data_IF_728371172009
#
_entry.id   IF_728371172009
#
_cell.length_a   1.000
_cell.length_b   1.000
_cell.length_c   1.000
_cell.angle_alpha   90.00
_cell.angle_beta   90.00
_cell.angle_gamma   90.00
#
_symmetry.space_group_name_H-M   'P 1'
#
loop_
_entity.id
_entity.type
_entity.pdbx_description
1 polymer ?
#
# COMPACT_ATOMS: atom_id res chain seq x y z
N UNK A 1 -35.73 -1.57 -7.12
CA UNK A 1 -34.49 -2.06 -6.69
C UNK A 1 -33.92 -2.42 -5.54
N UNK A 2 -33.94 -3.74 -5.28
CA UNK A 2 -33.87 -4.47 -4.07
C UNK A 2 -33.40 -4.63 -2.98
N UNK A 3 -33.56 -4.35 -1.24
CA UNK A 3 -33.26 -4.54 -0.39
C UNK A 3 -31.95 -5.56 -0.47
N UNK A 4 -31.61 -6.66 -1.38
CA UNK A 4 -31.13 -7.46 -1.40
C UNK A 4 -28.89 -6.57 -1.43
N UNK A 5 -29.13 -6.19 -2.04
CA UNK A 5 -27.52 -5.27 -2.27
C UNK A 5 -27.14 -4.57 -1.09
N UNK A 6 -28.45 -4.32 0.01
CA UNK A 6 -27.57 -3.61 1.61
C UNK A 6 -27.29 -4.49 2.40
N UNK A 7 -27.67 -5.65 2.27
CA UNK A 7 -27.14 -6.77 3.04
C UNK A 7 -26.12 -7.27 2.42
N UNK A 8 -25.47 -7.56 1.00
CA UNK A 8 -24.75 -8.04 0.45
C UNK A 8 -23.24 -7.27 0.67
N UNK A 9 -23.27 -6.06 0.40
CA UNK A 9 -22.50 -5.35 0.36
C UNK A 9 -21.25 -5.47 1.90
N UNK A 10 -21.59 -4.82 2.68
CA UNK A 10 -21.04 -5.62 4.31
C UNK A 10 -20.37 -6.86 4.17
N UNK A 11 -21.20 -7.53 3.89
CA UNK A 11 -20.38 -9.06 3.89
C UNK A 11 -19.64 -9.47 2.93
N UNK A 12 -19.69 -8.71 1.56
CA UNK A 12 -18.35 -8.94 0.41
C UNK A 12 -17.38 -8.12 0.87
N UNK A 13 -17.63 -6.99 1.05
CA UNK A 13 -16.38 -6.32 1.98
C UNK A 13 -15.87 -7.11 3.28
N UNK A 14 -16.13 -7.05 3.86
CA UNK A 14 -15.89 -8.35 5.51
C UNK A 14 -15.24 -9.73 4.93
N UNK A 15 -15.23 -10.33 3.73
CA UNK A 15 -14.91 -11.49 3.19
C UNK A 15 -13.89 -10.75 2.22
N UNK A 16 -13.49 -9.52 1.30
CA UNK A 16 -13.15 -9.19 0.86
C UNK A 16 -11.42 -8.51 2.05
N UNK A 17 -11.96 -8.31 2.80
CA UNK A 17 -10.57 -7.84 4.56
C UNK A 17 -10.14 -8.99 4.44
N UNK A 18 -10.95 -9.96 4.67
CA UNK A 18 -10.14 -11.24 5.38
C UNK A 18 -9.31 -11.97 4.44
N UNK A 19 -10.17 -11.96 3.03
CA UNK A 19 -8.83 -12.49 1.97
C UNK A 19 -7.64 -11.37 2.30
N UNK A 20 -7.90 -10.41 1.92
CA UNK A 20 -6.45 -9.39 1.91
C UNK A 20 -5.59 -10.05 3.19
N UNK A 21 -6.00 -9.87 4.46
CA UNK A 21 -5.28 -9.81 5.69
C UNK A 21 -4.41 -11.59 5.81
N UNK A 22 -5.56 -12.22 4.56
CA UNK A 22 -4.61 -13.97 4.50
C UNK A 22 -3.53 -13.77 3.49
N UNK A 23 -3.56 -13.50 2.38
CA UNK A 23 -2.41 -12.85 1.26
C UNK A 23 -1.39 -12.33 2.32
N UNK A 24 -1.43 -11.27 3.04
CA UNK A 24 -0.60 -10.05 3.56
C UNK A 24 0.08 -10.76 4.62
N UNK A 25 -0.73 -11.74 5.05
CA UNK A 25 0.42 -12.90 6.46
C UNK A 25 1.03 -13.93 5.62
N UNK A 26 0.91 -14.16 4.43
CA UNK A 26 1.76 -15.24 3.90
C UNK A 26 3.08 -14.90 3.34
N UNK A 27 3.42 -13.26 2.64
CA UNK A 27 4.11 -12.79 2.55
C UNK A 27 4.94 -12.15 3.61
N UNK A 28 4.42 -11.82 4.57
CA UNK A 28 5.73 -11.73 5.54
C UNK A 28 6.27 -13.02 6.59
N UNK A 29 5.62 -14.02 6.69
CA UNK A 29 6.20 -14.98 7.15
C UNK A 29 7.31 -15.68 6.10
N UNK A 30 7.26 -15.87 5.15
CA UNK A 30 7.83 -15.50 3.83
C UNK A 30 9.30 -14.44 3.84
N UNK A 31 8.99 -13.37 3.82
CA UNK A 31 10.39 -12.67 3.86
C UNK A 31 10.85 -12.42 5.05
N UNK A 32 9.83 -12.56 6.32
CA UNK A 32 10.76 -12.59 8.00
C UNK A 32 11.60 -13.91 7.79
N UNK A 33 10.95 -14.70 7.80
CA UNK A 33 11.71 -16.78 7.80
C UNK A 33 13.10 -16.31 6.71
N UNK A 34 12.98 -15.91 5.84
CA UNK A 34 14.25 -15.68 4.96
C UNK A 34 15.05 -14.68 5.48
N UNK A 35 14.60 -13.79 6.11
CA UNK A 35 15.81 -12.49 6.59
C UNK A 35 15.85 -13.35 7.97
N UNK A 36 15.37 -14.22 8.80
CA UNK A 36 15.53 -14.80 9.95
C UNK A 36 16.88 -15.91 10.14
N UNK A 37 16.81 -16.65 8.80
CA UNK A 37 17.66 -17.47 8.68
C UNK A 37 19.04 -17.08 8.31
N UNK A 38 18.47 -16.10 7.10
CA UNK A 38 20.13 -15.38 6.83
C UNK A 38 20.67 -14.38 7.63
N UNK A 39 19.76 -14.07 8.59
CA UNK A 39 20.17 -12.91 9.74
C UNK A 39 21.44 -14.22 10.53
N UNK A 40 21.38 -14.99 11.02
CA UNK A 40 22.29 -15.86 11.78
C UNK A 40 21.90 -15.55 13.41
N UNK A 41 20.50 -15.66 13.60
CA UNK A 41 20.08 -15.35 14.75
C UNK A 41 20.21 -17.13 15.86
N UNK A 42 20.41 -16.93 17.08
CA UNK A 42 20.79 -18.20 17.66
C UNK A 42 19.57 -18.76 18.34
N UNK A 43 18.15 -18.16 17.63
CA UNK A 43 16.90 -18.42 17.89
C UNK A 43 16.18 -18.93 17.07
N UNK A 44 15.60 -20.22 17.58
CA UNK A 44 14.83 -21.08 16.77
C UNK A 44 13.72 -20.15 16.13
N UNK A 45 13.63 -20.31 15.02
CA UNK A 45 12.66 -19.53 14.27
C UNK A 45 11.25 -19.55 14.72
N UNK A 46 10.63 -20.66 15.00
CA UNK A 46 9.10 -20.99 15.56
C UNK A 46 9.52 -19.71 16.69
N UNK A 47 10.19 -19.67 17.74
CA UNK A 47 10.07 -19.18 18.60
C UNK A 47 9.98 -17.30 18.15
N UNK A 48 11.19 -17.21 17.64
CA UNK A 48 11.13 -15.97 17.17
C UNK A 48 10.46 -15.08 16.08
N UNK A 49 9.02 -15.92 15.39
CA UNK A 49 7.98 -15.40 14.80
C UNK A 49 7.08 -15.35 15.66
N UNK A 50 6.98 -16.04 16.64
CA UNK A 50 5.70 -15.88 17.77
C UNK A 50 6.36 -14.52 18.82
N UNK A 51 7.21 -14.41 19.24
CA UNK A 51 8.11 -12.69 19.48
C UNK A 51 7.61 -11.89 19.15
N UNK A 52 8.04 -12.19 17.38
CA UNK A 52 7.55 -11.04 16.69
C UNK A 52 6.55 -10.62 16.46
N UNK A 53 5.14 -11.34 16.03
CA UNK A 53 3.74 -11.35 16.19
C UNK A 53 3.55 -10.42 17.50
N UNK A 54 3.90 -10.76 18.37
CA UNK A 54 3.37 -10.02 19.49
C UNK A 54 3.85 -8.69 20.10
N UNK A 55 4.94 -8.54 19.55
CA UNK A 55 5.74 -7.20 19.14
C UNK A 55 4.82 -6.31 18.27
N UNK A 56 5.20 -6.72 17.35
CA UNK A 56 4.21 -6.56 15.83
C UNK A 56 2.62 -6.31 16.48
N UNK A 57 1.94 -6.63 17.22
CA UNK A 57 0.39 -6.50 17.63
C UNK A 57 0.74 -5.22 18.54
N UNK A 58 1.54 -5.27 19.55
CA UNK A 58 1.95 -4.18 20.24
C UNK A 58 2.38 -2.87 19.92
N UNK A 59 2.87 -2.99 19.17
CA UNK A 59 3.58 -1.65 18.08
C UNK A 59 2.60 -1.07 17.46
N UNK A 60 1.54 -1.98 16.79
CA UNK A 60 0.27 -1.64 15.67
C UNK A 60 -0.29 -0.77 16.76
N UNK A 61 -0.89 -1.23 17.86
CA UNK A 61 -1.75 -0.30 18.85
C UNK A 61 -1.41 0.63 19.32
N UNK A 62 0.08 0.80 19.77
CA UNK A 62 0.14 2.27 19.85
C UNK A 62 0.46 3.06 18.85
N UNK A 63 0.65 3.09 17.78
CA UNK A 63 0.73 3.74 16.38
C UNK A 63 -0.52 4.04 15.88
N UNK A 64 -1.36 2.96 15.92
CA UNK A 64 -2.74 3.27 15.52
C UNK A 64 -3.35 4.30 16.73
N UNK A 65 -3.15 4.33 17.90
CA UNK A 65 -3.79 5.29 18.68
C UNK A 65 -3.44 6.81 18.50
N UNK A 66 -2.04 6.96 17.66
CA UNK A 66 -1.49 8.06 17.50
C UNK A 66 -1.73 8.28 15.94
N UNK A 67 -2.65 7.99 14.91
CA UNK A 67 -2.78 8.14 13.91
C UNK A 67 -3.84 8.73 13.39
N UNK A 68 -4.86 9.09 14.81
CA UNK A 68 -6.17 9.59 14.24
C UNK A 68 -6.34 11.42 14.27
N UNK A 69 -5.09 11.58 14.83
CA UNK A 69 -4.86 13.51 14.24
C UNK A 69 -3.90 13.54 13.01
N UNK A 70 -3.56 12.55 12.37
CA UNK A 70 -3.03 12.99 10.81
C UNK A 70 -3.10 12.80 9.77
N UNK A 71 -3.67 13.60 8.49
CA UNK A 71 -4.20 13.68 7.46
C UNK A 71 -3.85 12.46 6.55
N UNK A 72 -4.93 11.76 5.85
CA UNK A 72 -4.65 10.41 5.09
C UNK A 72 -3.54 10.45 4.47
N UNK A 73 -3.30 11.28 3.16
CA UNK A 73 -2.10 11.70 2.80
C UNK A 73 -0.87 11.84 3.53
N UNK A 74 -0.93 12.32 4.23
CA UNK A 74 0.26 12.95 5.62
C UNK A 74 0.40 11.42 5.91
N UNK A 75 -0.01 10.39 6.46
CA UNK A 75 -0.01 9.23 6.95
C UNK A 75 0.56 8.03 6.42
N UNK A 76 0.15 8.25 4.43
CA UNK A 76 1.03 7.36 3.72
C UNK A 76 2.61 7.77 3.04
N UNK A 77 2.37 9.03 3.29
CA UNK A 77 3.90 9.67 3.16
C UNK A 77 4.90 9.60 4.46
N UNK A 78 4.60 9.56 5.47
CA UNK A 78 5.70 9.14 6.89
C UNK A 78 5.75 8.02 6.99
N UNK A 79 4.97 6.88 6.67
CA UNK A 79 4.97 5.19 6.64
C UNK A 79 5.81 5.50 5.64
N UNK A 80 5.57 5.73 4.73
CA UNK A 80 6.62 5.62 3.40
C UNK A 80 8.05 5.86 3.68
N UNK A 81 7.94 7.24 4.59
CA UNK A 81 9.39 7.23 4.51
C UNK A 81 10.06 6.56 6.13
N UNK A 82 9.51 6.31 7.08
CA UNK A 82 9.66 5.29 7.99
C UNK A 82 10.42 4.07 7.40
N UNK A 83 9.69 3.40 6.61
CA UNK A 83 9.50 1.77 5.55
C UNK A 83 10.88 2.45 4.76
N UNK A 84 11.35 3.14 4.02
CA UNK A 84 12.33 3.59 3.07
C UNK A 84 13.67 3.59 4.14
N UNK A 85 13.51 4.12 5.36
CA UNK A 85 14.56 4.57 6.33
C UNK A 85 15.03 2.99 6.79
N UNK A 86 14.12 2.39 7.25
CA UNK A 86 13.94 0.63 7.70
C UNK A 86 14.89 -0.20 6.51
N UNK A 87 14.33 -0.20 5.16
CA UNK A 87 15.07 -1.10 4.40
C UNK A 87 16.38 -0.47 4.12
N UNK A 88 16.74 1.05 3.78
CA UNK A 88 18.24 1.31 4.15
C UNK A 88 19.37 1.19 5.29
N UNK A 89 18.37 1.06 6.16
CA UNK A 89 19.11 0.57 7.18
C UNK A 89 19.32 -1.25 7.24
N UNK A 90 18.76 -1.75 7.02
CA UNK A 90 18.75 -3.38 6.91
C UNK A 90 19.34 -3.72 5.48
N UNK A 91 19.24 -3.36 4.40
CA UNK A 91 19.93 -2.92 3.04
C UNK A 91 22.13 -2.48 3.63
N UNK A 92 22.40 -2.11 4.61
CA UNK A 92 23.36 -1.47 5.19
C UNK A 92 24.10 -2.22 6.19
N UNK A 93 22.50 -2.86 7.01
CA UNK A 93 23.55 -4.14 7.74
C UNK A 93 23.77 -5.40 6.92
N UNK A 94 23.11 -5.98 6.40
CA UNK A 94 23.82 -7.13 4.87
C UNK A 94 24.82 -6.58 4.25
N UNK A 95 25.29 -5.14 3.96
CA UNK A 95 26.56 -4.47 3.66
C UNK A 95 27.26 -4.67 4.06
N UNK A 96 27.30 -4.11 5.76
CA UNK A 96 28.87 -4.75 6.40
C UNK A 96 28.94 -5.70 6.79
N UNK A 97 27.97 -7.20 6.75
CA UNK A 97 27.61 -8.48 7.02
C UNK A 97 29.02 -8.88 5.76
N UNK A 98 28.40 -8.02 4.68
CA UNK A 98 29.05 -9.36 3.62
C UNK A 98 30.73 -8.67 3.33
N UNK A 99 30.75 -7.51 3.41
CA UNK A 99 32.21 -6.88 3.35
C UNK A 99 33.09 -6.62 4.63
N UNK A 100 32.84 -7.38 5.63
CA UNK A 100 33.47 -7.23 6.82
C UNK A 100 33.43 -8.43 7.32
N UNK A 101 32.70 -9.47 7.29
CA UNK A 101 32.75 -10.66 7.61
C UNK A 101 31.41 -10.71 9.12
N UNK A 102 31.03 -11.71 9.58
CA UNK A 102 29.90 -11.96 10.27
C UNK A 102 30.50 -11.13 11.38
N UNK A 103 31.47 -11.73 12.28
CA UNK A 103 32.42 -10.69 13.34
C UNK A 103 32.33 -9.62 13.79
N UNK A 104 31.96 -9.05 12.77
CA UNK A 104 32.15 -6.97 12.69
C UNK A 104 30.56 -6.87 13.40
N UNK A 105 29.30 -8.00 13.25
CA UNK A 105 28.33 -7.64 13.01
C UNK A 105 27.89 -7.77 14.25
N UNK A 106 28.42 -8.82 15.13
CA UNK A 106 27.90 -9.20 16.06
C UNK A 106 27.19 -8.16 17.01
N UNK A 107 27.82 -7.22 17.56
CA UNK A 107 26.91 -5.98 18.18
C UNK A 107 25.73 -5.72 17.55
N UNK A 108 25.56 -5.62 16.42
CA UNK A 108 24.54 -5.14 15.89
C UNK A 108 23.64 -6.30 15.30
N UNK A 109 23.47 -7.36 15.71
CA UNK A 109 22.55 -8.71 15.50
C UNK A 109 21.43 -7.78 15.70
N UNK A 110 21.10 -7.36 16.89
CA UNK A 110 19.16 -6.87 17.35
C UNK A 110 18.85 -6.09 16.13
N UNK A 111 19.80 -4.72 15.38
CA UNK A 111 19.41 -4.19 14.31
C UNK A 111 18.00 -4.55 13.05
N UNK A 112 18.66 -5.35 12.63
CA UNK A 112 17.94 -6.56 11.31
C UNK A 112 16.09 -6.47 12.14
N UNK A 113 16.16 -7.34 13.32
CA UNK A 113 15.28 -7.37 13.55
C UNK A 113 14.11 -6.41 14.12
N UNK A 114 14.77 -5.51 14.52
CA UNK A 114 14.31 -3.89 14.82
C UNK A 114 13.79 -3.48 13.76
N UNK A 115 14.59 -3.27 12.65
CA UNK A 115 14.17 -2.32 11.28
C UNK A 115 13.21 -3.18 10.45
N UNK A 116 12.95 -4.73 10.76
CA UNK A 116 11.61 -5.67 10.55
C UNK A 116 10.24 -5.34 11.02
N UNK A 117 10.30 -5.00 12.69
CA UNK A 117 9.84 -4.55 13.15
C UNK A 117 8.94 -3.51 12.73
N UNK A 118 9.72 -1.99 12.72
CA UNK A 118 9.41 -0.92 12.18
C UNK A 118 8.57 -0.64 11.28
N UNK A 119 9.54 -1.44 9.66
CA UNK A 119 9.01 -1.71 8.74
C UNK A 119 7.41 -2.27 8.92
N UNK A 120 7.35 -3.54 9.27
CA UNK A 120 6.08 -3.84 9.12
C UNK A 120 4.98 -2.99 9.66
N UNK A 121 5.14 -2.29 11.20
CA UNK A 121 4.55 -1.59 11.50
C UNK A 121 3.78 -0.19 10.53
N UNK A 122 5.29 0.00 10.35
CA UNK A 122 4.46 1.37 9.38
C UNK A 122 3.50 0.88 7.83
N UNK A 123 4.20 -0.32 7.67
CA UNK A 123 3.50 -0.89 6.56
C UNK A 123 1.93 -1.42 6.51
N UNK A 124 1.62 -1.65 8.12
CA UNK A 124 0.53 -2.13 8.53
C UNK A 124 -0.87 -1.01 8.72
N UNK A 125 0.04 0.30 9.16
CA UNK A 125 -0.84 0.98 9.44
C UNK A 125 -1.00 2.45 8.31
N UNK A 126 0.40 2.07 7.60
CA UNK A 126 0.03 3.24 6.09
C UNK A 126 -0.50 2.88 5.39
N UNK A 127 0.57 1.85 4.25
CA UNK A 127 0.13 1.26 3.02
C UNK A 127 -0.64 -0.30 2.84
N UNK A 128 -1.08 -0.36 3.93
CA UNK A 128 -1.80 -1.78 3.98
C UNK A 128 -3.38 -0.81 4.24
N UNK A 129 -3.63 -0.17 5.03
CA UNK A 129 -4.81 0.47 5.04
C UNK A 129 -5.26 1.36 4.24
N UNK A 130 -4.70 2.59 4.10
CA UNK A 130 -5.14 3.65 3.61
C UNK A 130 -4.99 3.91 1.97
N UNK A 131 -4.65 3.17 1.42
CA UNK A 131 -5.28 2.76 -0.29
C UNK A 131 -6.60 2.50 -0.42
N UNK A 132 -6.77 1.46 0.30
CA UNK A 132 -8.03 1.02 -0.15
C UNK A 132 -9.24 1.62 0.59
N UNK A 133 -8.65 2.54 1.69
CA UNK A 133 -9.92 3.46 2.16
C UNK A 133 -9.95 4.82 1.19
N UNK A 134 -9.08 5.34 0.71
CA UNK A 134 -8.75 6.12 -0.47
C UNK A 134 -9.13 5.58 -2.02
N UNK A 135 -9.60 4.44 -2.44
CA UNK A 135 -10.56 3.72 -3.23
C UNK A 135 -11.41 4.14 -2.98
N UNK A 136 -12.07 3.47 -1.70
CA UNK A 136 -13.41 3.82 -1.20
C UNK A 136 -14.45 4.84 -1.53
N UNK A 137 -12.96 6.07 -0.94
CA UNK A 137 -13.91 7.78 -1.29
C UNK A 137 -13.28 8.28 -2.26
N UNK A 138 -12.60 7.80 -3.30
CA UNK A 138 -12.54 7.99 -4.29
C UNK A 138 -13.95 7.81 -5.30
N UNK A 139 -14.50 6.36 -5.08
CA UNK A 139 -14.89 5.86 -5.84
C UNK A 139 -16.76 6.16 -5.85
N UNK A 140 -16.86 6.56 -6.89
CA UNK A 140 -18.91 6.88 -6.94
C UNK A 140 -19.65 5.54 -6.56
N UNK A 141 -20.46 5.65 -5.54
CA UNK A 141 -21.42 4.48 -5.09
C UNK A 141 -22.04 3.43 -6.26
N UNK A 142 -21.48 4.01 -7.48
CA UNK A 142 -22.39 3.12 -8.61
C UNK A 142 -21.36 2.62 -9.17
N UNK A 143 -19.89 2.21 -9.41
CA UNK A 143 -18.96 2.11 -9.87
C UNK A 143 -17.85 1.47 -8.85
N UNK A 144 -18.15 1.83 -7.50
CA UNK A 144 -17.23 1.28 -6.34
C UNK A 144 -16.61 -0.19 -6.24
N UNK A 145 -17.58 -1.29 -6.41
CA UNK A 145 -17.16 -2.69 -6.92
C UNK A 145 -16.41 -2.80 -8.31
N UNK A 146 -16.38 -2.22 -9.30
CA UNK A 146 -15.88 -2.28 -10.07
C UNK A 146 -14.14 -1.90 -9.97
N UNK A 147 -14.18 -0.60 -9.58
CA UNK A 147 -12.88 0.02 -9.10
C UNK A 147 -12.31 -0.44 -7.81
N UNK A 148 -13.02 -1.22 -6.64
CA UNK A 148 -12.03 -1.92 -6.11
C UNK A 148 -11.73 -3.57 -6.69
N UNK A 149 -12.26 -4.18 -7.75
CA UNK A 149 -11.83 -5.50 -8.38
C UNK A 149 -10.44 -4.56 -8.98
N UNK A 150 -10.60 -4.20 -9.96
CA UNK A 150 -9.41 -3.54 -10.51
C UNK A 150 -8.26 -3.17 -10.02
N UNK A 151 -8.44 -2.07 -8.80
CA UNK A 151 -7.36 -2.21 -7.66
C UNK A 151 -7.12 -3.23 -6.96
N UNK A 152 -7.39 -4.57 -6.44
CA UNK A 152 -7.68 -5.11 -5.86
C UNK A 152 -6.56 -6.41 -7.26
N UNK A 153 -7.06 -6.60 -7.97
CA UNK A 153 -6.26 -7.23 -9.44
C UNK A 153 -4.63 -6.44 -9.81
N UNK A 154 -4.44 -5.23 -10.01
CA UNK A 154 -3.42 -4.43 -9.77
C UNK A 154 -2.50 -4.71 -8.88
N UNK A 155 -3.24 -4.09 -7.45
CA UNK A 155 -2.31 -4.92 -6.56
C UNK A 155 -1.90 -6.46 -6.44
N UNK A 156 -2.51 -7.04 -6.49
CA UNK A 156 -2.03 -8.65 -6.53
C UNK A 156 -1.26 -9.01 -7.78
N UNK A 157 -1.02 -8.37 -8.73
CA UNK A 157 -0.44 -8.26 -10.02
C UNK A 157 1.30 -7.82 -9.32
N UNK A 158 1.36 -6.64 -8.91
CA UNK A 158 2.38 -5.91 -8.14
C UNK A 158 3.38 -6.92 -7.29
N UNK A 159 2.50 -7.33 -5.96
CA UNK A 159 2.66 -8.23 -5.21
C UNK A 159 3.44 -9.67 -6.11
N UNK A 160 2.80 -10.33 -6.56
CA UNK A 160 3.23 -11.61 -7.65
C UNK A 160 4.81 -10.80 -8.33
N UNK A 161 4.82 -9.71 -8.78
CA UNK A 161 6.00 -9.49 -9.53
C UNK A 161 7.03 -9.20 -8.70
N UNK A 162 6.71 -8.66 -7.38
CA UNK A 162 7.51 -8.25 -6.27
C UNK A 162 8.09 -10.12 -5.64
N UNK A 163 7.38 -10.84 -5.65
CA UNK A 163 7.82 -12.07 -5.13
C UNK A 163 8.70 -13.17 -5.79
N UNK A 164 8.14 -13.07 -7.87
CA UNK A 164 8.79 -13.48 -8.19
C UNK A 164 10.57 -12.89 -8.52
N UNK A 165 10.44 -11.40 -8.31
CA UNK A 165 11.34 -11.02 -8.63
C UNK A 165 13.20 -11.19 -7.43
N UNK A 166 12.14 -10.53 -6.01
CA UNK A 166 12.81 -10.42 -5.39
C UNK A 166 13.95 -12.12 -4.34
N UNK A 167 13.78 -13.50 -5.02
CA UNK A 167 14.63 -14.27 -5.09
C UNK A 167 15.44 -14.40 -5.53
N UNK A 168 15.08 -13.48 -7.46
CA UNK A 168 16.42 -13.82 -8.12
C UNK A 168 17.25 -12.32 -8.09
N UNK A 169 16.91 -11.47 -7.67
CA UNK A 169 17.24 -10.37 -7.03
C UNK A 169 18.51 -9.98 -6.51
N UNK A 170 18.28 -11.16 -5.06
CA UNK A 170 19.06 -12.00 -3.63
C UNK A 170 19.91 -12.71 -4.29
N UNK A 171 20.15 -13.70 -5.49
CA UNK A 171 21.08 -14.28 -5.91
C UNK A 171 21.73 -13.40 -6.67
N UNK A 172 21.61 -12.68 -7.82
CA UNK A 172 22.66 -11.54 -8.88
C UNK A 172 23.11 -10.58 -8.09
N UNK A 173 22.21 -9.72 -7.17
CA UNK A 173 23.01 -8.53 -6.43
C UNK A 173 23.42 -8.52 -4.94
N UNK A 174 23.07 -9.80 -4.72
CA UNK A 174 22.51 -10.14 -3.07
C UNK A 174 21.63 -8.89 -2.31
N UNK A 175 21.54 -9.68 -0.89
CA UNK A 175 20.36 -9.14 -0.45
C UNK A 175 20.59 -7.16 -0.18
N UNK A 176 22.01 -7.10 -0.04
CA UNK A 176 21.67 -5.90 0.30
C UNK A 176 21.94 -4.71 -0.92
N UNK A 177 21.85 -4.87 -2.11
CA UNK A 177 21.37 -4.46 -3.27
C UNK A 177 20.50 -4.52 -3.74
N UNK A 178 19.37 -5.76 -3.05
CA UNK A 178 17.39 -5.90 -3.33
C UNK A 178 17.26 -4.63 -2.25
N UNK A 179 17.64 -4.84 -1.13
CA UNK A 179 16.99 -3.77 -0.49
C UNK A 179 17.13 -2.09 -0.46
N UNK A 180 18.25 -2.01 -1.01
CA UNK A 180 18.64 -0.59 -1.90
C UNK A 180 17.37 -0.29 -2.48
N UNK A 181 17.42 -1.49 -3.86
CA UNK A 181 16.37 -1.14 -4.77
C UNK A 181 15.04 -0.96 -4.78
N UNK A 182 14.54 -1.52 -3.01
CA UNK A 182 13.35 -1.24 -3.07
C UNK A 182 13.12 0.18 -2.01
N UNK A 183 13.86 0.33 -1.89
CA UNK A 183 14.16 2.16 -1.19
C UNK A 183 14.13 2.47 -2.08
N UNK A 184 15.00 2.84 -3.25
CA UNK A 184 14.49 3.03 -4.34
C UNK A 184 13.19 3.75 -4.78
N UNK A 185 12.89 2.27 -5.14
CA UNK A 185 11.11 2.01 -5.58
C UNK A 185 10.25 2.97 -4.71
N UNK A 186 10.18 2.67 -3.35
CA UNK A 186 9.65 3.04 -2.38
C UNK A 186 9.78 4.92 -2.82
N UNK A 187 11.34 5.18 -2.96
CA UNK A 187 11.11 6.40 -3.13
C UNK A 187 10.78 7.75 -4.55
N UNK A 188 10.32 6.66 -5.49
CA UNK A 188 9.85 7.42 -6.91
C UNK A 188 8.08 6.74 -6.03
N UNK A 189 7.89 5.96 -5.40
CA UNK A 189 6.33 6.12 -5.37
C UNK A 189 6.22 7.28 -4.65
N UNK A 190 6.91 7.63 -3.34
CA UNK A 190 6.25 8.47 -2.70
C UNK A 190 6.02 9.63 -3.29
N UNK A 191 7.31 9.80 -4.35
CA UNK A 191 7.16 11.13 -5.22
C UNK A 191 5.84 11.24 -6.36
N UNK A 192 5.24 9.86 -6.56
CA UNK A 192 4.32 9.71 -7.11
C UNK A 192 2.89 9.91 -6.61
N UNK A 193 3.23 9.47 -4.96
CA UNK A 193 2.09 9.86 -4.11
C UNK A 193 1.70 11.64 -4.06
N UNK A 194 2.35 12.32 -3.88
CA UNK A 194 2.82 13.44 -3.82
C UNK A 194 2.38 14.06 -4.88
N UNK A 195 2.54 13.93 -6.09
CA UNK A 195 1.97 14.37 -7.32
C UNK A 195 0.69 14.28 -8.10
N UNK A 196 0.61 13.04 -7.70
CA UNK A 196 -0.72 12.38 -8.35
C UNK A 196 -2.25 12.16 -7.15
N UNK A 197 -1.57 11.94 -6.16
CA UNK A 197 -2.89 11.85 -4.77
C UNK A 197 -3.07 13.40 -4.83
N UNK A 198 -4.21 13.79 -4.22
CA UNK A 198 -4.50 14.91 -3.98
C UNK A 198 -5.41 14.59 -2.45
N UNK A 199 -4.71 15.96 -1.67
CA UNK A 199 -4.71 15.95 -0.54
C UNK A 199 -6.54 15.43 0.33
N UNK A 200 -7.08 14.34 0.69
CA UNK A 200 -8.56 14.56 0.92
C UNK A 200 -8.93 15.19 2.80
N UNK A 201 -7.78 15.55 3.12
CA UNK A 201 -8.21 16.05 4.41
C UNK A 201 -8.85 17.09 4.48
N UNK A 202 -10.37 16.85 4.82
CA UNK A 202 -11.08 18.30 5.12
C UNK A 202 -11.74 18.69 3.86
N UNK A 203 -12.20 18.05 3.00
CA UNK A 203 -13.12 18.11 1.43
C UNK A 203 -13.99 17.55 1.81
N UNK A 204 -15.50 18.17 1.56
CA UNK A 204 -16.87 16.66 1.61
C UNK A 204 -16.27 16.16 0.82
N UNK A 205 -17.50 15.24 0.56
CA UNK A 205 -17.51 14.09 -0.47
C UNK A 205 -18.39 15.18 -1.58
N UNK A 206 -19.15 16.05 -1.79
CA UNK A 206 -19.15 16.75 -2.85
C UNK A 206 -19.09 17.45 -3.46
N UNK A 207 -17.46 18.34 -2.54
CA UNK A 207 -16.28 18.88 -3.46
C UNK A 207 -15.42 18.07 -4.29
N UNK A 208 -14.99 16.64 -3.79
CA UNK A 208 -14.59 15.75 -4.66
C UNK A 208 -15.66 15.08 -6.18
N UNK A 209 -16.63 15.24 -5.50
CA UNK A 209 -17.58 14.83 -6.85
C UNK A 209 -17.63 16.06 -7.68
N UNK A 210 -17.91 17.39 -7.13
CA UNK A 210 -17.79 18.50 -8.47
C UNK A 210 -16.67 18.92 -8.87
N UNK A 211 -15.24 18.70 -8.21
CA UNK A 211 -13.56 18.27 -8.72
C UNK A 211 -14.25 17.40 -10.14
N UNK A 212 -14.56 16.20 -9.67
CA UNK A 212 -14.23 15.27 -10.92
C UNK A 212 -15.77 15.54 -12.18
N UNK A 213 -16.79 16.13 -12.02
CA UNK A 213 -17.66 16.34 -12.56
C UNK A 213 -17.38 17.58 -13.59
N UNK A 214 -16.46 18.57 -12.82
CA UNK A 214 -15.96 19.33 -13.87
C UNK A 214 -15.00 19.02 -14.79
N UNK A 215 -13.61 18.21 -14.28
CA UNK A 215 -13.29 17.49 -15.85
C UNK A 215 -13.91 16.66 -16.56
N UNK A 216 -14.98 15.84 -16.23
CA UNK A 216 -15.73 15.13 -17.24
C UNK A 216 -16.49 16.02 -18.23
N UNK A 217 -17.35 16.90 -17.41
CA UNK A 217 -17.82 18.61 -18.36
C UNK A 217 -17.06 18.65 -19.51
N UNK A 218 -15.78 19.27 -19.01
CA UNK A 218 -14.84 19.56 -19.63
C UNK A 218 -14.47 18.92 -20.81
N UNK A 219 -14.38 17.62 -20.43
CA UNK A 219 -13.82 16.64 -21.30
C UNK A 219 -14.88 15.87 -22.99
N UNK A 220 -16.38 15.86 -22.15
CA UNK A 220 -17.04 16.50 -22.61
C UNK A 220 -17.33 17.69 -24.33
N UNK A 221 -16.77 17.95 -23.47
CA UNK A 221 -16.64 20.14 -24.23
C UNK A 221 -15.70 19.48 -25.62
N UNK A 222 -14.82 18.64 -24.83
CA UNK A 222 -13.24 18.62 -25.94
C UNK A 222 -13.31 17.58 -27.14
N UNK A 223 -14.58 16.55 -26.28
CA UNK A 223 -14.62 15.29 -27.46
C UNK A 223 -16.08 15.72 -28.38
N UNK A 224 -16.40 16.57 -27.96
CA UNK A 224 -17.19 17.51 -29.18
C UNK A 224 -17.17 18.20 -30.04
N UNK A 225 -15.83 18.98 -29.68
CA UNK A 225 -15.09 19.73 -30.73
C UNK A 225 -14.05 19.13 -31.83
N UNK A 226 -13.65 17.49 -31.14
CA UNK A 226 -12.52 17.16 -32.04
C UNK A 226 -12.66 16.31 -33.34
N UNK A 227 -14.25 16.50 -33.88
CA UNK A 227 -14.43 15.38 -35.43
C UNK A 227 -14.54 15.68 -36.12
N UNK A 228 -15.14 17.13 -36.87
CA UNK A 228 -15.58 17.77 -37.15
C UNK A 228 -15.22 19.12 -38.01
N UNK A 229 -15.24 20.04 -37.01
CA UNK A 229 -15.50 21.61 -36.92
C UNK A 229 -16.82 21.38 -36.99
N UNK A 230 -17.77 20.93 -36.60
CA UNK A 230 -19.30 21.25 -36.72
C UNK A 230 -19.65 20.90 -35.45
N UNK A 231 -20.37 22.15 -34.98
CA UNK A 231 -20.90 22.13 -33.42
C UNK A 231 -22.50 21.15 -33.50
N UNK A 232 -22.39 19.78 -32.91
CA UNK A 232 -22.82 19.05 -32.99
C UNK A 232 -23.90 19.66 -31.21
N UNK A 233 -24.77 19.83 -30.81
CA UNK A 233 -25.35 19.71 -29.69
C UNK A 233 -25.75 18.34 -29.16
N UNK A 234 -25.03 17.97 -28.13
CA UNK A 234 -25.38 16.54 -27.61
C UNK A 234 -25.95 16.65 -26.77
N UNK A 235 -27.28 17.13 -26.84
CA UNK A 235 -28.49 17.21 -25.76
C UNK A 235 -28.47 15.90 -24.62
N UNK A 236 -28.27 16.42 -23.13
CA UNK A 236 -28.25 16.15 -22.22
C UNK A 236 -29.34 14.52 -21.69
N UNK A 237 -29.43 13.80 -22.33
CA UNK A 237 -30.54 12.77 -21.68
C UNK A 237 -29.72 11.54 -21.22
N UNK A 238 -29.26 12.18 -19.83
CA UNK A 238 -29.41 11.37 -18.97
C UNK A 238 -30.44 11.60 -17.75
N UNK A 239 -31.67 11.22 -18.16
CA UNK A 239 -32.50 10.49 -16.60
C UNK A 239 -33.56 11.64 -17.04
N UNK A 240 -34.28 12.52 -17.52
CA UNK A 240 -36.04 12.45 -17.35
C UNK A 240 -36.65 11.09 -17.03
N UNK A 241 -36.83 10.66 -15.76
CA UNK A 241 -38.25 10.04 -15.38
C UNK A 241 -38.14 10.72 -13.87
N UNK A 242 -38.79 11.42 -13.61
CA UNK A 242 -39.62 12.42 -12.38
C UNK A 242 -40.86 11.20 -12.29
N UNK A 243 -41.56 10.24 -11.27
CA UNK A 243 -42.10 9.92 -10.54
C UNK A 243 -41.85 8.72 -10.07
#
# INVERSE_FOLDING_TARGET
MSKCTKKFFPLLLTDFQKKQFSNDKIYLKVFFQVTILEGNSPIDVGIATIILAVCLVVAVLIVSIFIDSLGRKALMLISGLIIKISLLALGTYFYLRDTYGPDSVENISWLPFASLVVFYTSYAVGYSSVPFIMLAELSPVRYRDIMGSIGYFVNSLLIFVVVRTFPELQKSIGDHGAFWLYACILAVGAVFIIVFVPETKGKTLEDIEYFFKKSLDQELELDSVDKNGIYNPVCPNVFSTDN
#
